data_IF_032086326751
#
_entry.id   IF_032086326751
#
_cell.length_a   1.000
_cell.length_b   1.000
_cell.length_c   1.000
_cell.angle_alpha   90.00
_cell.angle_beta   90.00
_cell.angle_gamma   90.00
#
_symmetry.space_group_name_H-M   'P 1'
#
loop_
_entity.id
_entity.type
_entity.pdbx_description
1 polymer ?
#
# COMPACT_ATOMS: atom_id res chain seq x y z
N UNK A 1 -17.20 16.18 -0.09
CA UNK A 1 -16.45 16.50 -1.61
C UNK A 1 -15.10 16.02 -1.53
N UNK A 2 -14.12 15.22 -2.64
CA UNK A 2 -12.97 15.63 -2.97
C UNK A 2 -13.13 16.47 -4.00
N UNK A 3 -12.40 17.29 -3.84
CA UNK A 3 -11.53 18.44 -4.21
C UNK A 3 -10.20 19.05 -4.10
N UNK A 4 -9.97 19.71 -5.55
CA UNK A 4 -8.50 19.98 -6.30
C UNK A 4 -8.35 21.47 -5.62
N UNK A 5 -6.91 21.61 -5.11
CA UNK A 5 -6.77 23.04 -4.43
C UNK A 5 -6.20 23.65 -5.52
N UNK A 6 -6.57 24.77 -5.51
CA UNK A 6 -5.63 25.95 -6.68
C UNK A 6 -4.98 27.58 -6.15
N UNK A 7 -4.47 27.98 -6.23
CA UNK A 7 -4.06 29.27 -5.86
C UNK A 7 -5.45 30.23 -6.28
N UNK A 8 -5.31 31.45 -5.67
CA UNK A 8 -5.87 32.52 -6.18
C UNK A 8 -6.18 33.16 -7.35
N UNK A 9 -4.40 32.87 -7.99
CA UNK A 9 -4.34 33.12 -9.58
C UNK A 9 -4.85 31.90 -10.37
N UNK A 10 -5.47 31.14 -10.24
CA UNK A 10 -6.36 29.90 -10.26
C UNK A 10 -5.15 28.92 -11.15
N UNK A 11 -4.48 28.80 -10.41
CA UNK A 11 -3.04 27.78 -10.71
C UNK A 11 -3.16 26.69 -10.20
N UNK A 12 -3.63 25.14 -10.32
CA UNK A 12 -3.13 24.08 -9.69
C UNK A 12 -2.09 24.24 -8.13
N UNK A 13 -2.46 24.47 -7.19
CA UNK A 13 -1.33 24.37 -6.12
C UNK A 13 -0.64 23.23 -5.72
N UNK A 14 0.72 23.51 -5.98
CA UNK A 14 2.14 22.40 -6.36
C UNK A 14 2.03 21.38 -5.04
N UNK A 15 1.48 21.91 -3.43
CA UNK A 15 1.30 21.30 -2.45
C UNK A 15 0.17 20.52 -2.00
N UNK A 16 -0.67 20.63 -3.10
CA UNK A 16 -1.80 19.54 -3.45
C UNK A 16 -1.56 17.81 -3.65
N UNK A 17 -1.54 16.93 -2.97
CA UNK A 17 -1.23 15.67 -3.27
C UNK A 17 -2.21 15.25 -4.89
N UNK A 18 -3.50 15.25 -5.22
CA UNK A 18 -4.23 14.93 -5.56
C UNK A 18 -4.08 15.49 -6.98
N UNK A 19 -3.38 16.73 -6.75
CA UNK A 19 -2.61 17.57 -8.27
C UNK A 19 -1.66 16.69 -8.88
N UNK A 20 -0.89 16.64 -7.86
CA UNK A 20 0.26 15.99 -8.09
C UNK A 20 0.20 14.51 -8.64
N UNK A 21 -0.68 13.40 -8.36
CA UNK A 21 -1.09 12.19 -9.13
C UNK A 21 -1.68 12.87 -10.59
N UNK A 22 -2.56 14.18 -10.35
CA UNK A 22 -3.16 13.98 -11.70
C UNK A 22 -1.88 14.37 -12.94
N UNK A 23 -1.19 15.02 -12.61
CA UNK A 23 -0.14 15.27 -13.22
C UNK A 23 0.75 14.53 -13.95
N UNK A 24 0.78 13.53 -13.07
CA UNK A 24 2.00 12.22 -12.92
C UNK A 24 0.82 11.35 -14.52
N UNK A 25 0.02 11.14 -13.99
CA UNK A 25 -1.57 10.48 -15.23
C UNK A 25 -1.75 10.78 -16.18
N UNK A 26 -1.15 12.36 -16.28
CA UNK A 26 -1.16 13.40 -18.03
C UNK A 26 0.19 12.67 -18.74
N UNK A 27 1.30 12.39 -17.77
CA UNK A 27 2.65 12.31 -18.38
C UNK A 27 1.94 11.33 -18.58
N UNK A 28 2.06 9.81 -18.20
CA UNK A 28 1.63 8.92 -18.47
C UNK A 28 0.49 8.22 -19.49
N UNK A 29 -0.41 8.90 -19.68
CA UNK A 29 -1.87 9.43 -20.94
C UNK A 29 -0.74 10.00 -22.15
N UNK A 30 -0.20 10.77 -22.01
CA UNK A 30 1.06 11.33 -22.94
C UNK A 30 2.14 10.27 -23.75
N UNK A 31 2.08 9.26 -22.97
CA UNK A 31 3.12 8.14 -23.51
C UNK A 31 1.82 7.28 -23.78
N UNK A 32 1.04 7.05 -24.35
CA UNK A 32 0.02 6.55 -24.64
C UNK A 32 -0.58 5.33 -23.31
N UNK A 33 -0.54 5.38 -22.07
CA UNK A 33 -0.74 4.30 -21.38
C UNK A 33 -2.06 5.42 -19.86
N UNK A 34 -2.95 4.40 -19.61
CA UNK A 34 -3.66 4.39 -18.66
C UNK A 34 -3.76 3.80 -17.62
N UNK A 35 -3.28 4.24 -16.34
CA UNK A 35 -3.03 3.45 -15.28
C UNK A 35 -4.17 3.33 -14.36
N UNK A 36 -4.59 1.74 -14.10
CA UNK A 36 -5.47 1.31 -13.45
C UNK A 36 -5.00 0.43 -11.97
N UNK A 37 -5.72 1.14 -10.93
CA UNK A 37 -5.34 0.29 -9.42
C UNK A 37 -6.69 -0.22 -8.66
N UNK A 38 -6.38 -1.05 -8.04
CA UNK A 38 -7.07 -1.83 -6.84
C UNK A 38 -6.62 -2.14 -5.71
N UNK A 39 -6.91 -1.07 -4.69
CA UNK A 39 -6.21 -1.55 -3.25
C UNK A 39 -7.03 -2.26 -2.62
N UNK A 40 -6.40 -3.11 -2.04
CA UNK A 40 -7.29 -4.08 -0.78
C UNK A 40 -6.34 -3.97 0.27
N UNK A 41 -7.76 -2.81 1.47
CA UNK A 41 -7.86 -2.19 2.63
C UNK A 41 -7.64 -3.00 3.68
N UNK A 42 -7.18 -3.30 4.50
CA UNK A 42 -6.72 -4.02 5.83
C UNK A 42 -7.36 -2.83 6.88
N UNK A 43 -7.89 -3.06 7.71
CA UNK A 43 -7.90 -2.52 9.24
C UNK A 43 -8.29 -2.73 10.33
N UNK A 44 -8.35 -2.54 11.48
CA UNK A 44 -8.62 -3.33 12.90
C UNK A 44 -9.68 -2.39 13.28
N UNK A 45 -10.54 -3.69 14.29
CA UNK A 45 -11.94 -3.23 14.78
C UNK A 45 -11.65 -2.92 16.07
N UNK A 46 -11.80 -2.34 17.21
CA UNK A 46 -11.73 -2.39 18.17
C UNK A 46 -12.69 -2.01 19.66
N UNK A 47 -13.70 -2.54 20.07
CA UNK A 47 -14.42 -2.09 21.28
C UNK A 47 -13.87 -0.46 21.81
N UNK A 48 -15.00 -0.36 21.97
CA UNK A 48 -14.84 1.10 22.71
C UNK A 48 -15.80 1.16 24.06
N UNK A 49 -15.51 1.68 24.93
CA UNK A 49 -16.36 2.01 26.22
C UNK A 49 -16.91 3.22 25.99
N UNK A 50 -18.38 3.18 26.93
CA UNK A 50 -19.01 4.53 27.01
C UNK A 50 -18.24 6.00 26.89
N UNK A 51 -17.18 6.17 27.54
CA UNK A 51 -16.49 7.15 27.13
C UNK A 51 -15.64 7.42 25.89
N UNK A 52 -15.90 6.50 24.95
CA UNK A 52 -15.18 6.30 24.19
C UNK A 52 -13.40 5.93 24.30
N UNK A 53 -12.93 5.52 25.16
CA UNK A 53 -11.80 4.74 25.11
C UNK A 53 -11.33 3.52 24.25
N UNK A 54 -10.37 3.70 23.51
CA UNK A 54 -10.44 1.95 22.89
C UNK A 54 -9.93 1.23 23.70
N UNK A 55 -10.26 0.09 23.57
CA UNK A 55 -10.34 -1.28 24.38
C UNK A 55 -9.58 -2.55 23.98
N UNK A 56 -10.15 -3.57 24.09
CA UNK A 56 -9.18 -5.08 23.32
C UNK A 56 -10.14 -4.80 21.23
N UNK A 57 -9.33 -6.03 20.70
CA UNK A 57 -9.75 -6.18 19.67
C UNK A 57 -11.64 -6.10 19.32
N UNK A 58 -12.39 -5.74 18.52
CA UNK A 58 -13.62 -6.20 18.94
C UNK A 58 -14.28 -7.89 18.36
N UNK A 59 -13.32 -8.78 18.37
CA UNK A 59 -13.19 -10.48 18.12
C UNK A 59 -11.83 -11.10 17.93
N UNK A 60 -11.73 -12.43 18.38
CA UNK A 60 -10.48 -13.31 18.50
C UNK A 60 -11.26 -14.08 17.34
N UNK A 61 -11.48 -13.88 16.46
CA UNK A 61 -11.39 -14.60 14.79
C UNK A 61 -10.40 -14.16 14.03
N UNK A 62 -10.39 -15.57 13.11
CA UNK A 62 -9.16 -15.23 11.99
C UNK A 62 -10.04 -15.75 10.57
N UNK A 63 -9.49 -15.92 9.61
CA UNK A 63 -10.12 -16.07 7.97
C UNK A 63 -11.06 -16.82 7.90
N UNK A 64 -11.32 -17.94 8.99
CA UNK A 64 -12.29 -18.80 8.61
C UNK A 64 -13.44 -19.51 9.61
N UNK A 65 -12.92 -18.34 10.70
CA UNK A 65 -13.76 -18.43 12.13
C UNK A 65 -14.72 -18.42 12.07
N UNK A 66 -15.77 -18.57 11.34
CA UNK A 66 -17.71 -17.94 10.98
C UNK A 66 -17.94 -17.78 12.25
N UNK A 67 -17.79 -18.61 13.14
CA UNK A 67 -18.50 -18.82 14.48
C UNK A 67 -18.32 -17.82 15.63
N UNK A 68 -16.95 -17.25 15.34
CA UNK A 68 -16.18 -16.23 16.23
C UNK A 68 -15.94 -14.72 15.87
N UNK A 69 -16.55 -14.57 14.22
CA UNK A 69 -16.71 -13.36 13.82
C UNK A 69 -17.72 -12.75 14.14
N UNK A 70 -17.67 -12.11 14.67
CA UNK A 70 -18.46 -11.00 15.23
C UNK A 70 -18.45 -9.70 14.65
N UNK A 71 -18.20 -9.50 13.24
CA UNK A 71 -17.83 -8.47 12.51
C UNK A 71 -18.33 -8.22 11.12
N UNK A 72 -19.29 -9.51 10.74
CA UNK A 72 -19.55 -10.11 9.36
C UNK A 72 -20.52 -8.99 9.24
N UNK A 73 -21.26 -8.71 9.90
CA UNK A 73 -22.59 -7.31 9.85
C UNK A 73 -22.34 -6.36 10.03
N UNK A 74 -21.16 -5.96 10.33
CA UNK A 74 -20.69 -4.60 10.52
C UNK A 74 -19.76 -4.73 8.87
N UNK A 75 -18.97 -5.70 8.63
CA UNK A 75 -18.03 -5.50 6.88
C UNK A 75 -19.48 -5.34 5.96
N UNK A 76 -20.37 -6.26 5.94
CA UNK A 76 -22.04 -6.20 5.44
C UNK A 76 -22.11 -4.59 4.85
N UNK A 77 -22.65 -3.89 6.39
CA UNK A 77 -22.84 -2.67 6.45
C UNK A 77 -21.80 -1.55 5.50
N UNK A 78 -21.00 -1.35 6.21
CA UNK A 78 -19.74 -0.93 5.28
C UNK A 78 -19.61 -1.13 4.18
N UNK A 79 -19.54 -2.51 3.09
CA UNK A 79 -19.61 -2.60 1.94
C UNK A 79 -21.00 -2.05 0.72
N UNK A 80 -22.33 -2.11 1.82
CA UNK A 80 -23.03 -1.28 1.17
C UNK A 80 -23.33 -0.14 1.41
N UNK A 81 -22.55 0.76 2.50
CA UNK A 81 -22.28 2.14 2.68
C UNK A 81 -21.50 2.51 1.19
N UNK A 82 -20.56 1.61 1.30
CA UNK A 82 -19.52 2.32 0.03
C UNK A 82 -20.17 2.39 -0.95
N UNK A 83 -20.72 1.34 -1.62
CA UNK A 83 -21.51 1.03 -2.80
C UNK A 83 -22.72 2.14 -2.80
N UNK A 84 -23.35 2.40 -1.93
CA UNK A 84 -24.48 2.92 -2.00
C UNK A 84 -23.57 4.69 -2.24
N UNK A 85 -22.09 4.78 -1.98
CA UNK A 85 -21.70 6.17 -2.51
C UNK A 85 -21.01 5.69 -4.24
N UNK A 86 -21.44 5.23 -4.45
CA UNK A 86 -20.80 4.61 -6.23
C UNK A 86 -19.38 4.26 -5.78
N UNK A 87 -18.73 3.72 -4.62
CA UNK A 87 -17.73 2.90 -4.54
C UNK A 87 -17.63 0.80 -4.52
N UNK A 88 -17.59 0.47 -5.89
CA UNK A 88 -17.28 -0.87 -5.85
C UNK A 88 -16.04 -1.26 -5.18
N UNK A 89 -17.25 -2.52 -4.26
CA UNK A 89 -16.85 -3.41 -3.19
C UNK A 89 -16.36 -4.76 -3.87
N UNK A 90 -15.11 -5.50 -4.25
CA UNK A 90 -15.23 -6.53 -4.55
C UNK A 90 -15.27 -7.57 -3.81
N UNK A 91 -14.10 -7.41 -3.20
CA UNK A 91 -14.29 -8.80 -1.76
C UNK A 91 -14.63 -8.32 -0.55
N UNK A 92 -14.92 -8.91 0.64
CA UNK A 92 -14.99 -8.50 2.40
C UNK A 92 -15.02 -9.38 2.77
N UNK A 93 -13.57 -9.47 3.85
CA UNK A 93 -13.12 -10.80 5.00
C UNK A 93 -12.76 -10.33 6.04
N UNK A 94 -13.18 -11.24 7.06
CA UNK A 94 -11.93 -11.35 8.06
C UNK A 94 -10.67 -11.27 7.59
N UNK A 95 -9.37 -10.89 8.32
CA UNK A 95 -8.04 -11.18 7.87
C UNK A 95 -7.27 -11.80 9.36
N UNK A 96 -6.01 -12.19 9.33
CA UNK A 96 -5.36 -13.27 10.12
C UNK A 96 -5.55 -12.74 11.32
N UNK A 97 -5.21 -11.69 12.01
CA UNK A 97 -5.11 -11.02 13.58
C UNK A 97 -7.03 -10.94 14.00
N UNK A 98 -6.82 -10.77 15.10
CA UNK A 98 -7.46 -10.46 15.97
C UNK A 98 -8.47 -9.09 15.80
N UNK A 99 -9.51 -9.55 15.26
CA UNK A 99 -10.31 -7.42 15.37
C UNK A 99 -9.98 -7.22 13.61
N UNK A 100 -9.16 -7.96 12.59
CA UNK A 100 -8.74 -7.52 11.48
C UNK A 100 -9.59 -7.87 10.36
N UNK A 101 -9.32 -6.88 9.66
CA UNK A 101 -10.79 -7.27 8.38
C UNK A 101 -10.14 -6.35 6.65
N UNK A 102 -10.75 -6.97 5.85
CA UNK A 102 -9.86 -6.22 4.54
C UNK A 102 -11.33 -5.86 4.03
N UNK A 103 -11.66 -5.03 3.48
CA UNK A 103 -12.29 -4.70 1.66
C UNK A 103 -10.90 -4.08 0.50
N UNK A 104 -11.83 -5.04 -0.16
CA UNK A 104 -11.04 -4.64 -1.57
C UNK A 104 -11.86 -3.69 -2.81
N UNK A 105 -11.16 -2.80 -3.20
CA UNK A 105 -12.02 -2.14 -3.91
C UNK A 105 -11.76 -2.15 -5.22
N UNK A 106 -12.82 -2.54 -6.01
CA UNK A 106 -12.61 -2.80 -7.81
C UNK A 106 -11.87 -1.71 -8.09
N UNK A 107 -10.90 -2.22 -8.92
CA UNK A 107 -10.06 -1.56 -10.44
C UNK A 107 -10.66 -0.58 -10.75
N UNK A 108 -10.09 0.77 -11.03
CA UNK A 108 -10.07 1.85 -11.07
C UNK A 108 -9.31 2.66 -11.66
N UNK A 109 -9.38 3.97 -12.52
CA UNK A 109 -8.43 4.91 -12.75
C UNK A 109 -7.81 5.31 -11.69
N UNK A 110 -6.59 5.48 -12.25
CA UNK A 110 -5.98 5.54 -10.57
C UNK A 110 -6.42 7.04 -9.76
N UNK A 111 -6.54 7.90 -10.45
CA UNK A 111 -7.42 9.24 -9.02
C UNK A 111 -8.34 9.31 -8.83
N UNK A 112 -9.25 8.16 -9.64
CA UNK A 112 -10.47 7.79 -9.04
C UNK A 112 -10.46 6.92 -7.86
N UNK A 113 -9.74 5.98 -8.06
CA UNK A 113 -9.31 4.52 -6.49
C UNK A 113 -8.82 5.78 -5.89
N UNK A 114 -7.83 6.72 -5.89
CA UNK A 114 -7.42 7.54 -4.71
C UNK A 114 -8.48 8.35 -4.27
N UNK A 115 -9.36 8.70 -5.07
CA UNK A 115 -10.55 9.69 -4.06
C UNK A 115 -11.46 8.51 -3.36
N UNK A 116 -11.37 7.16 -3.98
CA UNK A 116 -12.37 6.08 -3.30
C UNK A 116 -12.01 5.79 -2.26
N UNK A 117 -10.30 6.00 -1.95
CA UNK A 117 -9.85 5.33 -1.02
C UNK A 117 -9.72 5.85 0.48
N UNK A 118 -9.93 7.64 0.11
CA UNK A 118 -9.69 8.40 1.08
C UNK A 118 -11.10 8.23 1.67
N UNK A 119 -12.80 8.28 0.74
CA UNK A 119 -13.93 8.47 1.21
C UNK A 119 -13.87 7.07 1.58
N UNK A 120 -13.29 5.76 1.47
CA UNK A 120 -13.74 4.62 1.97
C UNK A 120 -13.28 5.16 3.73
N UNK A 121 -11.93 5.26 4.04
CA UNK A 121 -11.43 5.33 5.22
C UNK A 121 -12.31 5.80 6.23
N UNK A 122 -13.11 7.32 5.72
CA UNK A 122 -13.81 8.14 6.51
C UNK A 122 -14.99 7.22 6.56
N UNK A 123 -15.94 6.68 5.43
CA UNK A 123 -16.93 5.95 5.50
C UNK A 123 -16.70 4.95 6.81
N UNK A 124 -15.76 4.03 6.48
CA UNK A 124 -15.55 3.18 7.36
C UNK A 124 -15.63 3.59 8.49
N UNK A 125 -14.66 4.84 8.97
CA UNK A 125 -14.72 4.85 10.69
C UNK A 125 -15.88 5.27 11.28
N UNK A 126 -16.67 6.02 10.34
CA UNK A 126 -18.56 6.45 10.34
C UNK A 126 -19.14 5.22 10.89
N UNK A 127 -18.76 4.55 9.93
CA UNK A 127 -19.86 2.87 10.02
C UNK A 127 -19.45 2.38 11.61
N UNK A 128 -18.37 2.13 11.76
CA UNK A 128 -17.43 1.43 13.15
C UNK A 128 -17.75 2.34 14.28
N UNK A 129 -18.02 3.59 14.31
CA UNK A 129 -18.43 4.36 15.11
C UNK A 129 -20.02 4.23 15.40
N UNK A 130 -20.78 4.12 14.14
CA UNK A 130 -22.24 3.88 14.68
C UNK A 130 -22.32 2.82 15.07
N UNK A 131 -21.48 1.41 14.99
CA UNK A 131 -21.86 0.12 16.16
C UNK A 131 -21.32 0.24 17.55
N UNK A 132 -20.49 1.11 17.71
CA UNK A 132 -19.72 1.59 18.67
C UNK A 132 -18.24 0.86 18.93
N UNK A 133 -17.53 1.10 17.73
CA UNK A 133 -16.42 0.32 17.24
C UNK A 133 -15.37 1.35 17.22
N UNK A 134 -14.04 1.51 16.92
CA UNK A 134 -13.35 2.27 16.63
C UNK A 134 -12.90 1.54 15.58
N UNK A 135 -12.43 1.87 14.21
CA UNK A 135 -11.87 1.83 13.18
C UNK A 135 -10.48 2.03 13.05
N UNK A 136 -9.29 1.81 12.93
CA UNK A 136 -8.28 2.31 12.51
C UNK A 136 -7.66 1.15 11.80
N UNK A 137 -6.68 2.61 10.96
CA UNK A 137 -5.64 2.02 9.41
C UNK A 137 -4.44 1.95 10.22
N UNK A 138 -4.10 1.99 11.58
CA UNK A 138 -2.80 1.73 11.87
C UNK A 138 -2.02 0.73 11.21
N UNK A 139 -0.75 0.84 10.92
CA UNK A 139 -0.10 -0.65 10.27
C UNK A 139 0.07 -1.66 11.10
N UNK A 140 1.15 -1.57 12.25
CA UNK A 140 0.51 -2.61 13.24
C UNK A 140 0.13 -2.19 15.00
N UNK A 141 -0.87 -2.35 15.12
CA UNK A 141 -1.54 -1.65 16.55
C UNK A 141 -1.55 -2.67 17.25
N UNK A 142 -1.15 -3.78 17.13
CA UNK A 142 -1.25 -5.06 18.16
C UNK A 142 0.69 -5.75 17.99
N UNK A 143 0.86 -5.92 19.12
CA UNK A 143 2.38 -6.46 18.81
C UNK A 143 1.87 -7.91 18.69
N UNK A 144 3.04 -8.43 18.30
CA UNK A 144 3.17 -10.32 18.10
C UNK A 144 2.34 -10.92 17.04
N UNK A 145 1.03 -9.97 16.48
CA UNK A 145 -0.31 -10.72 15.28
C UNK A 145 0.12 -9.77 14.04
N UNK A 146 -0.38 -10.26 12.99
CA UNK A 146 0.01 -9.58 12.16
C UNK A 146 -0.10 -8.09 11.82
N UNK A 147 0.18 -7.20 11.35
CA UNK A 147 -0.37 -5.79 10.98
C UNK A 147 -0.94 -5.68 9.60
N UNK A 148 -1.79 -4.57 9.12
CA UNK A 148 -2.29 -3.97 8.39
C UNK A 148 -1.77 -3.89 7.00
N UNK A 149 -1.95 -4.43 5.83
CA UNK A 149 -0.96 -3.74 4.41
C UNK A 149 -2.29 -3.00 4.14
N UNK A 150 -2.17 -2.68 2.46
CA UNK A 150 -2.37 -2.08 1.39
C UNK A 150 -2.17 -2.16 0.44
N UNK A 151 -2.29 -3.75 -0.15
CA UNK A 151 -1.65 -4.27 -1.43
C UNK A 151 -2.20 -3.59 -2.62
N UNK A 152 -1.64 -2.71 -3.63
CA UNK A 152 -1.94 -2.61 -4.36
C UNK A 152 -1.74 -3.28 -5.82
N UNK A 153 -2.87 -3.64 -6.78
CA UNK A 153 -3.11 -3.83 -7.43
C UNK A 153 -2.57 -3.06 -8.80
N UNK A 154 -2.04 -3.62 -10.03
CA UNK A 154 -1.92 -2.50 -11.38
C UNK A 154 -1.86 -2.83 -12.17
N UNK A 155 -2.04 -2.25 -13.31
CA UNK A 155 -1.94 -2.53 -14.59
C UNK A 155 -2.01 -1.31 -15.57
N UNK A 156 -1.42 -1.32 -16.44
CA UNK A 156 -0.89 -0.48 -17.85
C UNK A 156 -2.04 -0.61 -18.67
N UNK A 157 -3.15 0.06 -19.24
CA UNK A 157 -4.11 -0.59 -20.48
C UNK A 157 -3.38 0.70 -21.33
N UNK A 158 -3.42 0.05 -22.78
CA UNK A 158 -3.37 1.32 -23.95
C UNK A 158 -4.98 2.38 -23.74
N UNK A 159 -4.04 3.94 -23.81
CA UNK A 159 -5.44 4.63 -23.52
C UNK A 159 -6.40 4.83 -24.73
N UNK A 160 -5.78 4.02 -26.31
CA UNK A 160 -7.01 4.43 -26.51
C UNK A 160 -7.76 3.54 -27.31
N UNK A 161 -7.21 2.24 -26.77
CA UNK A 161 -7.90 0.91 -27.28
C UNK A 161 -8.62 0.40 -26.28
N UNK A 162 -7.68 0.82 -24.37
CA UNK A 162 -8.25 0.23 -23.55
C UNK A 162 -7.62 -1.21 -23.29
N UNK A 163 -6.71 -1.65 -24.20
CA UNK A 163 -5.95 -3.21 -24.42
C UNK A 163 -5.36 -3.08 -22.79
N UNK A 164 -5.21 -4.45 -22.47
CA UNK A 164 -4.20 -5.15 -21.29
C UNK A 164 -2.62 -4.71 -21.71
N UNK A 165 -2.12 -3.83 -21.80
CA UNK A 165 -0.64 -3.93 -21.79
C UNK A 165 0.36 -4.41 -21.45
N UNK A 166 -0.23 -5.27 -19.79
CA UNK A 166 1.25 -5.96 -18.91
C UNK A 166 0.50 -7.59 -19.57
N UNK A 167 -0.65 -7.71 -20.33
CA UNK A 167 -0.37 -8.95 -21.14
C UNK A 167 0.08 -9.66 -21.78
N UNK A 168 0.83 -11.00 -22.23
CA UNK A 168 1.28 -11.66 -22.91
C UNK A 168 0.86 -13.04 -22.79
N UNK A 169 -0.15 -14.04 -23.38
CA UNK A 169 -0.42 -15.34 -23.62
C UNK A 169 1.04 -16.56 -23.70
N UNK A 170 2.17 -15.79 -24.39
CA UNK A 170 2.53 -16.97 -24.58
C UNK A 170 4.13 -16.99 -23.83
N UNK A 171 4.15 -15.61 -22.50
CA UNK A 171 4.64 -16.10 -21.44
C UNK A 171 4.57 -16.92 -20.19
N UNK A 172 5.77 -17.72 -19.56
CA UNK A 172 5.33 -18.45 -18.60
C UNK A 172 4.72 -17.47 -17.27
N UNK A 173 4.74 -16.69 -16.95
CA UNK A 173 4.08 -15.55 -16.18
C UNK A 173 2.78 -14.62 -17.08
N UNK A 174 2.96 -14.67 -18.21
CA UNK A 174 1.59 -14.00 -18.51
C UNK A 174 1.94 -12.60 -18.83
N UNK A 175 3.19 -12.42 -19.02
CA UNK A 175 3.71 -10.72 -18.87
C UNK A 175 3.96 -10.65 -19.91
N UNK A 176 3.99 -9.09 -20.39
CA UNK A 176 4.88 -8.67 -21.79
C UNK A 176 5.90 -8.18 -21.08
N UNK A 177 6.42 -7.21 -22.42
CA UNK A 177 7.90 -6.98 -21.83
C UNK A 177 7.84 -5.81 -21.26
N UNK A 178 7.10 -4.88 -21.47
CA UNK A 178 6.14 -3.71 -21.00
C UNK A 178 5.90 -4.00 -19.08
N UNK A 179 5.35 -4.97 -18.97
CA UNK A 179 5.16 -5.38 -17.68
C UNK A 179 6.86 -5.52 -16.62
N UNK A 180 7.47 -6.46 -17.20
CA UNK A 180 8.41 -6.89 -16.85
C UNK A 180 9.23 -5.62 -16.94
N UNK A 181 9.50 -4.43 -17.51
CA UNK A 181 10.12 -3.42 -17.17
C UNK A 181 9.62 -2.84 -15.96
N UNK A 182 8.08 -2.73 -15.92
CA UNK A 182 7.34 -1.70 -15.01
C UNK A 182 7.62 -2.21 -13.69
N UNK A 183 7.65 -4.09 -13.31
CA UNK A 183 7.75 -4.57 -12.30
C UNK A 183 9.81 -4.39 -11.97
N UNK A 184 10.57 -4.42 -12.78
CA UNK A 184 11.89 -3.89 -12.81
C UNK A 184 12.10 -2.53 -12.13
N UNK A 185 11.48 -1.76 -12.56
CA UNK A 185 11.17 -0.07 -12.23
C UNK A 185 10.53 -0.45 -10.64
N UNK A 186 9.69 -0.92 -9.97
CA UNK A 186 8.86 -1.09 -8.90
C UNK A 186 10.03 -1.51 -7.78
N UNK A 187 10.97 -1.86 -8.34
CA UNK A 187 11.87 -2.77 -7.41
C UNK A 187 13.50 -1.79 -7.24
N UNK A 188 13.52 -1.41 -7.86
CA UNK A 188 14.77 -0.36 -8.43
C UNK A 188 14.79 0.84 -7.38
N UNK A 189 13.32 1.57 -7.35
CA UNK A 189 12.82 2.25 -6.54
C UNK A 189 11.90 1.88 -5.39
N UNK A 190 12.16 0.72 -4.88
CA UNK A 190 11.69 0.27 -4.13
C UNK A 190 11.86 0.75 -2.85
N UNK A 191 12.83 1.08 -1.94
CA UNK A 191 13.32 1.87 -1.15
C UNK A 191 13.27 3.28 -1.17
N UNK A 192 13.04 4.08 -2.19
CA UNK A 192 12.86 5.26 -2.15
C UNK A 192 11.52 5.74 -2.18
N UNK A 193 10.60 4.59 -2.81
CA UNK A 193 8.89 4.84 -2.48
C UNK A 193 8.93 4.56 -1.04
N UNK A 194 9.30 3.42 -0.47
CA UNK A 194 9.10 2.95 0.89
C UNK A 194 8.53 3.93 1.83
N UNK A 195 8.91 5.02 1.84
CA UNK A 195 8.81 6.77 2.60
C UNK A 195 7.47 6.50 2.42
N UNK A 196 6.86 6.68 1.53
CA UNK A 196 5.93 7.42 0.98
C UNK A 196 4.59 6.21 1.05
N UNK A 197 4.82 4.73 1.13
CA UNK A 197 4.35 4.04 1.09
C UNK A 197 3.76 2.85 2.13
N UNK A 198 4.53 3.11 3.58
CA UNK A 198 5.06 3.57 4.72
C UNK A 198 5.47 4.06 5.58
N UNK A 199 4.60 5.42 5.65
CA UNK A 199 5.36 6.63 6.09
C UNK A 199 5.21 6.63 7.15
N UNK A 200 4.71 5.89 8.39
CA UNK A 200 4.73 6.23 9.87
C UNK A 200 5.87 5.46 9.96
N UNK A 201 6.60 5.41 11.91
CA UNK A 201 7.56 4.78 12.64
C UNK A 201 7.02 3.49 12.68
N UNK A 202 5.52 3.40 12.86
CA UNK A 202 4.78 2.02 13.22
C UNK A 202 4.99 1.86 11.95
N UNK A 203 5.14 1.84 10.50
CA UNK A 203 4.76 1.14 9.73
C UNK A 203 5.90 0.25 9.40
N UNK A 204 7.31 0.70 9.68
CA UNK A 204 8.23 -0.20 10.15
C UNK A 204 7.94 -1.52 11.10
N UNK A 205 7.16 -1.78 11.85
CA UNK A 205 7.04 -2.58 12.89
C UNK A 205 5.58 -3.50 12.46
N UNK A 206 5.03 -3.29 11.27
CA UNK A 206 4.91 -4.22 10.25
C UNK A 206 5.67 -4.79 9.09
N UNK A 207 6.46 -4.28 8.67
CA UNK A 207 7.74 -4.73 7.46
C UNK A 207 8.79 -5.52 8.43
N UNK A 208 8.14 -6.33 8.73
CA UNK A 208 9.04 -7.15 9.87
C UNK A 208 8.88 -8.89 9.16
N UNK A 209 10.08 -9.96 9.16
CA UNK A 209 9.89 -11.16 8.94
C UNK A 209 8.98 -11.68 9.88
N UNK A 210 8.62 -12.43 9.67
CA UNK A 210 7.10 -13.70 9.82
C UNK A 210 5.96 -13.24 9.93
N UNK A 211 5.59 -11.96 9.76
CA UNK A 211 4.39 -11.41 9.87
C UNK A 211 3.58 -11.37 8.51
N UNK A 212 3.81 -12.09 7.42
CA UNK A 212 3.33 -12.00 6.04
C UNK A 212 3.06 -10.91 5.16
N UNK A 213 4.13 -9.64 5.86
CA UNK A 213 4.48 -9.04 5.01
C UNK A 213 6.26 -9.12 4.41
N UNK A 214 6.22 -8.17 3.16
CA UNK A 214 7.21 -8.35 2.43
C UNK A 214 8.29 -7.24 2.95
N UNK A 215 9.24 -8.20 2.72
CA UNK A 215 10.44 -7.57 3.52
C UNK A 215 11.83 -7.33 2.59
N UNK A 216 12.12 -8.66 1.37
CA UNK A 216 12.18 -8.51 0.47
C UNK A 216 12.70 -8.08 -0.69
N UNK A 217 13.14 -7.18 -1.48
CA UNK A 217 12.84 -6.78 -2.78
C UNK A 217 13.12 -8.18 -3.82
N UNK A 218 11.96 -8.42 -4.15
CA UNK A 218 11.57 -9.83 -5.00
C UNK A 218 10.85 -9.36 -5.17
N UNK A 219 10.39 -10.88 -6.52
CA UNK A 219 9.18 -10.64 -7.55
C UNK A 219 8.93 -11.76 -7.26
N UNK A 220 7.39 -12.52 -7.35
CA UNK A 220 6.75 -14.13 -7.34
C UNK A 220 5.74 -13.88 -7.84
N UNK A 221 5.17 -15.36 -8.59
CA UNK A 221 3.73 -15.19 -8.35
C UNK A 221 2.83 -16.45 -7.10
N UNK A 222 3.99 -17.43 -6.66
CA UNK A 222 3.47 -18.02 -5.64
C UNK A 222 3.55 -17.65 -4.43
N UNK A 223 4.86 -16.85 -4.20
CA UNK A 223 5.38 -16.61 -3.01
C UNK A 223 4.55 -15.03 -2.47
N UNK A 224 4.12 -14.93 -1.36
CA UNK A 224 3.30 -14.32 -0.28
C UNK A 224 4.52 -13.87 0.16
N UNK A 225 5.67 -13.81 0.45
CA UNK A 225 7.11 -12.96 0.73
C UNK A 225 7.27 -12.00 0.22
N UNK A 226 6.70 -12.04 -1.65
CA UNK A 226 7.90 -11.23 -2.28
C UNK A 226 7.12 -9.83 -2.29
N UNK A 227 8.08 -8.66 -2.80
CA UNK A 227 7.25 -7.49 -2.74
C UNK A 227 6.50 -7.20 -3.74
N UNK A 228 6.54 -7.65 -5.08
CA UNK A 228 5.58 -7.71 -5.98
C UNK A 228 5.40 -8.90 -6.54
N UNK A 229 4.17 -9.36 -6.02
CA UNK A 229 3.53 -10.53 -6.78
C UNK A 229 2.54 -10.37 -8.00
N UNK A 230 2.34 -11.60 -8.78
CA UNK A 230 1.77 -11.38 -10.38
C UNK A 230 0.79 -12.83 -10.07
N UNK A 231 -0.46 -12.21 -10.04
CA UNK A 231 -1.43 -13.14 -9.52
C UNK A 231 -1.68 -13.94 -10.91
N UNK A 232 -2.02 -15.26 -10.42
CA UNK A 232 -2.32 -16.52 -11.87
C UNK A 232 -3.62 -15.72 -12.58
N UNK A 233 -3.70 -15.93 -13.66
CA UNK A 233 -4.49 -15.48 -14.83
C UNK A 233 -5.03 -16.84 -15.14
N UNK A 234 -6.75 -16.73 -15.20
CA UNK A 234 -7.33 -18.09 -15.66
C UNK A 234 -7.12 -17.44 -17.40
N UNK A 235 -6.88 -18.74 -18.33
CA UNK A 235 -6.72 -18.62 -19.64
C UNK A 235 -7.78 -18.19 -20.24
N UNK A 236 -7.83 -17.49 -20.81
CA UNK A 236 -8.52 -16.75 -21.54
C UNK A 236 -8.86 -15.23 -21.33
N UNK A 237 -8.16 -15.10 -19.87
CA UNK A 237 -8.70 -13.98 -19.36
C UNK A 237 -7.60 -12.86 -19.21
N UNK A 238 -6.99 -12.81 -20.28
CA UNK A 238 -5.68 -11.66 -20.16
C UNK A 238 -5.68 -10.10 -19.69
N UNK A 239 -7.13 -10.01 -19.96
CA UNK A 239 -7.26 -8.44 -19.73
C UNK A 239 -7.72 -7.95 -18.16
N UNK A 240 -7.46 -9.43 -17.29
CA UNK A 240 -7.21 -9.26 -16.15
C UNK A 240 -5.72 -9.22 -15.35
N UNK A 241 -4.79 -9.51 -16.20
CA UNK A 241 -3.16 -9.48 -16.27
C UNK A 241 -2.66 -8.01 -14.91
N UNK A 242 -2.43 -8.06 -14.40
CA UNK A 242 -1.98 -7.48 -13.13
C UNK A 242 -0.56 -7.68 -12.36
N UNK A 243 0.33 -6.80 -11.70
CA UNK A 243 0.67 -7.22 -10.51
C UNK A 243 0.20 -6.82 -9.46
N UNK A 244 0.47 -7.27 -8.17
CA UNK A 244 0.21 -6.10 -6.61
C UNK A 244 1.61 -6.04 -6.19
N UNK A 245 1.46 -4.94 -5.30
CA UNK A 245 2.42 -4.54 -4.76
C UNK A 245 1.94 -4.67 -3.05
N UNK A 246 2.84 -5.07 -2.67
CA UNK A 246 2.19 -6.10 -0.87
C UNK A 246 3.17 -4.99 0.02
N UNK A 247 4.15 -3.90 -0.13
CA UNK A 247 4.70 -3.07 1.40
C UNK A 247 3.76 -1.77 1.23
N UNK A 248 2.75 -0.92 0.63
CA UNK A 248 2.54 0.09 1.15
C UNK A 248 0.93 -0.07 2.03
N UNK A 249 1.28 -0.07 3.28
CA UNK A 249 -0.09 0.27 4.32
C UNK A 249 -0.75 1.44 4.11
N UNK A 250 -2.10 1.22 5.06
CA UNK A 250 -3.51 1.89 5.00
C UNK A 250 -2.90 3.17 5.26
N UNK A 251 -1.98 3.41 6.36
CA UNK A 251 -1.88 4.90 6.48
C UNK A 251 -1.20 5.77 5.42
N UNK A 252 -0.32 5.14 4.26
CA UNK A 252 -0.11 5.93 3.51
C UNK A 252 -1.50 6.95 2.55
N UNK A 253 -0.59 8.00 1.94
CA UNK A 253 -1.67 8.89 1.72
C UNK A 253 -1.60 8.47 -0.06
N UNK A 254 -2.62 8.28 -0.68
CA UNK A 254 -2.94 7.44 -1.71
C UNK A 254 -2.08 8.24 -2.99
N UNK A 255 -2.38 9.33 -3.37
CA UNK A 255 -2.16 10.09 -4.17
C UNK A 255 -0.80 10.26 -4.61
N UNK A 256 -0.28 10.33 -3.15
CA UNK A 256 1.06 10.02 -3.50
C UNK A 256 1.73 8.55 -3.63
N UNK A 257 1.43 7.73 -3.10
CA UNK A 257 1.70 6.29 -3.54
C UNK A 257 1.59 5.50 -4.96
N UNK A 258 0.36 6.22 -5.50
CA UNK A 258 0.25 5.39 -6.44
C UNK A 258 0.78 6.77 -7.81
N UNK A 259 1.28 8.55 -7.67
CA UNK A 259 1.86 9.30 -8.05
C UNK A 259 3.36 7.81 -8.06
N UNK A 260 3.92 7.47 -6.79
CA UNK A 260 5.50 6.75 -6.36
C UNK A 260 5.61 5.77 -7.64
N UNK A 261 4.81 4.75 -7.25
CA UNK A 261 4.43 3.62 -7.87
C UNK A 261 4.23 4.01 -9.82
N UNK A 262 3.22 4.66 -10.03
CA UNK A 262 3.59 5.19 -11.95
C UNK A 262 4.98 5.40 -12.15
N UNK A 263 5.76 6.62 -11.38
CA UNK A 263 6.91 6.93 -11.87
C UNK A 263 8.11 5.73 -11.87
N UNK A 264 8.46 5.11 -10.77
CA UNK A 264 9.24 3.98 -10.80
C UNK A 264 8.66 3.04 -11.58
N UNK A 265 7.49 2.67 -11.91
CA UNK A 265 7.28 1.71 -13.30
C UNK A 265 7.66 2.22 -14.48
N UNK A 266 7.02 3.81 -14.68
CA UNK A 266 7.96 4.46 -16.48
C UNK A 266 9.01 4.58 -16.36
N UNK A 267 9.75 4.55 -15.08
CA UNK A 267 11.31 4.93 -15.11
C UNK A 267 11.62 3.28 -15.64
N UNK A 268 11.39 2.52 -14.91
CA UNK A 268 11.72 0.97 -15.88
C UNK A 268 11.39 0.74 -17.19
N UNK A 269 10.38 1.17 -17.27
CA UNK A 269 9.66 1.66 -18.91
C UNK A 269 10.69 2.29 -19.90
N UNK A 270 11.03 3.33 -19.45
CA UNK A 270 11.71 4.44 -20.24
C UNK A 270 13.10 3.72 -20.29
N UNK A 271 13.74 3.48 -19.21
CA UNK A 271 14.90 2.84 -19.33
C UNK A 271 15.16 1.14 -19.71
N UNK A 272 14.12 0.47 -20.11
CA UNK A 272 13.98 -0.97 -20.26
C UNK A 272 14.79 -1.57 -18.96
N UNK A 273 14.98 -1.41 -18.02
CA UNK A 273 15.16 -2.25 -17.05
C UNK A 273 15.31 -3.79 -16.89
N UNK A 274 16.15 -4.29 -16.75
CA UNK A 274 16.61 -6.24 -16.84
C UNK A 274 15.64 -6.15 -15.53
N UNK A 275 14.38 -7.11 -15.86
CA UNK A 275 13.82 -7.80 -14.47
C UNK A 275 14.52 -8.77 -14.01
N UNK A 276 14.56 -8.99 -12.65
CA UNK A 276 15.97 -10.43 -12.65
C UNK A 276 14.84 -11.25 -12.60
N UNK A 277 15.60 -13.03 -12.30
CA UNK A 277 14.52 -14.00 -12.04
C UNK A 277 13.35 -14.21 -11.12
N UNK A 278 12.26 -14.35 -10.91
CA UNK A 278 11.24 -14.97 -10.37
C UNK A 278 11.94 -15.84 -8.80
N UNK A 279 11.44 -15.26 -7.75
CA UNK A 279 11.78 -15.76 -6.48
C UNK A 279 10.45 -16.60 -6.03
N UNK A 280 10.34 -17.70 -6.16
CA UNK A 280 9.25 -18.37 -5.80
C UNK A 280 9.31 -19.09 -4.71
N UNK A 281 10.47 -18.85 -3.87
CA UNK A 281 10.55 -20.08 -2.67
C UNK A 281 9.92 -18.77 -1.59
N UNK A 282 9.63 -19.07 -0.59
CA UNK A 282 9.58 -19.00 0.51
C UNK A 282 10.69 -18.46 1.26
N UNK A 283 10.78 -17.38 1.36
CA UNK A 283 11.47 -16.29 2.17
C UNK A 283 11.83 -16.07 3.36
N UNK A 284 11.08 -16.66 3.88
CA UNK A 284 10.63 -16.55 5.69
C UNK A 284 11.25 -17.82 6.16
N UNK A 285 11.39 -18.69 5.49
CA UNK A 285 12.58 -19.66 5.84
C UNK A 285 14.02 -19.76 5.37
N UNK A 286 14.43 -18.97 4.35
CA UNK A 286 15.56 -18.90 3.63
C UNK A 286 16.48 -17.86 4.37
N UNK A 287 17.62 -17.52 4.22
CA UNK A 287 18.65 -16.57 4.72
C UNK A 287 18.54 -15.58 3.17
N UNK A 288 18.06 -14.29 2.88
CA UNK A 288 17.95 -13.93 1.61
C UNK A 288 19.55 -13.06 1.32
N UNK A 289 20.34 -12.93 2.39
CA UNK A 289 21.20 -12.26 2.12
C UNK A 289 22.35 -13.41 1.56
N UNK A 290 22.14 -14.97 1.59
CA UNK A 290 22.89 -15.62 1.17
C UNK A 290 22.52 -15.73 -0.67
N UNK A 291 21.31 -15.34 -0.97
CA UNK A 291 20.98 -15.11 -2.37
C UNK A 291 21.25 -13.66 -2.78
N UNK A 292 21.56 -12.95 -2.21
CA UNK A 292 22.19 -11.59 -2.55
C UNK A 292 20.61 -10.45 -2.77
N UNK A 293 19.46 -11.17 -2.10
CA UNK A 293 18.60 -9.94 -2.26
C UNK A 293 18.70 -8.77 -1.41
N UNK A 294 18.58 -7.96 -1.59
CA UNK A 294 18.20 -6.01 -0.95
C UNK A 294 16.50 -6.32 -0.06
N UNK A 295 16.94 -5.87 1.20
CA UNK A 295 15.77 -5.62 1.85
C UNK A 295 15.14 -3.91 2.07
N UNK A 296 14.08 -4.01 1.82
CA UNK A 296 13.08 -2.65 2.37
C UNK A 296 14.14 -2.22 3.39
N UNK A 297 13.69 -0.63 3.86
CA UNK A 297 14.45 0.03 5.06
C UNK A 297 13.83 -0.37 5.84
N UNK A 298 14.33 -0.73 7.35
CA UNK A 298 14.23 -1.45 8.26
C UNK A 298 13.51 0.02 9.44
N UNK A 299 13.52 0.75 9.43
CA UNK A 299 13.48 2.23 10.11
C UNK A 299 12.09 3.37 9.01
N UNK A 300 11.83 3.82 9.87
CA UNK A 300 11.16 5.26 8.92
C UNK A 300 12.79 6.30 8.41
N UNK A 301 13.82 6.41 9.67
CA UNK A 301 14.71 7.51 9.43
C UNK A 301 15.50 6.62 7.91
N UNK A 302 15.74 5.33 7.91
CA UNK A 302 16.39 4.72 6.61
C UNK A 302 15.32 4.82 5.36
N UNK A 303 13.97 5.00 5.23
CA UNK A 303 13.25 5.36 4.92
C UNK A 303 13.39 6.50 3.67
N UNK A 304 13.53 7.15 4.49
CA UNK A 304 13.61 8.70 4.40
C UNK A 304 15.12 8.86 3.54
N UNK A 305 16.07 8.35 4.07
CA UNK A 305 17.67 8.42 3.72
C UNK A 305 17.44 7.91 2.01
N UNK A 306 16.83 6.72 1.40
CA UNK A 306 16.81 6.26 0.80
C UNK A 306 15.95 6.86 -0.36
N UNK A 307 14.66 7.83 -0.09
CA UNK A 307 14.04 8.35 -0.82
C UNK A 307 14.84 9.84 -1.30
N UNK A 308 15.56 10.34 -0.31
CA UNK A 308 16.94 11.59 -0.26
C UNK A 308 17.76 11.25 -1.82
N UNK A 309 17.88 10.14 -1.79
CA UNK A 309 18.74 10.00 -2.70
C UNK A 309 18.29 9.28 -4.18
N UNK A 310 16.28 9.23 -3.90
CA UNK A 310 15.70 8.79 -4.89
C UNK A 310 14.95 10.21 -6.13
N UNK A 311 16.01 10.25 -6.81
CA UNK A 311 15.27 11.71 -7.72
C UNK A 311 14.21 11.92 -8.76
N UNK A 312 14.16 10.27 -9.08
CA UNK A 312 12.95 9.52 -9.53
C UNK A 312 11.60 10.08 -8.98
N UNK A 313 11.91 9.79 -7.82
CA UNK A 313 10.46 9.60 -6.91
C UNK A 313 10.44 11.05 -6.13
N UNK A 314 11.48 11.94 -5.69
CA UNK A 314 11.43 13.18 -5.58
C UNK A 314 10.97 13.98 -6.68
N UNK A 315 11.49 13.77 -7.88
CA UNK A 315 10.94 14.34 -9.30
C UNK A 315 9.53 14.55 -9.22
N UNK A 316 8.99 13.48 -9.35
CA UNK A 316 8.01 12.50 -9.59
C UNK A 316 6.55 13.01 -8.77
N UNK A 317 7.03 13.60 -6.97
CA UNK A 317 5.79 14.06 -5.99
C UNK A 317 6.12 15.40 -5.75
N UNK A 318 6.90 16.17 -6.57
CA UNK A 318 7.50 17.40 -6.94
C UNK A 318 8.31 18.11 -5.82
N UNK A 319 9.11 19.62 -5.93
CA UNK A 319 9.68 19.90 -4.69
C UNK A 319 8.88 20.69 -3.80
N UNK A 320 7.67 20.87 -3.82
CA UNK A 320 7.07 21.79 -2.12
C UNK A 320 6.20 20.60 -1.66
N UNK A 321 6.33 19.08 -2.00
CA UNK A 321 5.49 18.01 -1.63
C UNK A 321 6.93 17.34 -1.00
N UNK A 322 7.99 17.24 -1.76
CA UNK A 322 9.11 16.25 -1.08
C UNK A 322 9.87 16.73 0.07
N UNK A 323 10.34 18.42 0.16
CA UNK A 323 10.36 19.21 1.52
C UNK A 323 9.79 19.09 2.67
N UNK A 324 8.05 19.20 2.35
CA UNK A 324 7.59 19.63 3.37
C UNK A 324 6.71 17.60 4.13
N UNK A 325 6.80 17.00 2.96
CA UNK A 325 6.85 15.60 3.41
C UNK A 325 8.02 14.73 4.65
N UNK A 326 9.55 15.08 3.46
CA UNK A 326 10.71 15.00 4.62
C UNK A 326 11.02 15.79 6.10
N UNK A 327 10.47 16.60 5.64
CA UNK A 327 10.78 17.61 7.22
C UNK A 327 9.73 16.64 8.61
N UNK A 328 8.45 16.86 7.64
CA UNK A 328 7.55 16.27 8.43
C UNK A 328 7.81 14.94 9.05
N UNK A 329 8.19 14.11 8.36
CA UNK A 329 8.60 12.74 8.60
C UNK A 329 9.96 12.65 9.64
N UNK A 330 10.66 13.20 9.00
CA UNK A 330 12.08 13.41 9.92
C UNK A 330 11.74 13.77 11.27
N UNK A 331 10.88 14.85 11.71
CA UNK A 331 10.95 15.07 12.75
C UNK A 331 9.93 13.87 13.69
N UNK A 332 8.79 13.56 12.96
CA UNK A 332 8.74 12.08 13.72
C UNK A 332 9.50 11.09 13.94
N UNK A 333 10.40 11.16 13.12
CA UNK A 333 11.49 9.97 13.54
C UNK A 333 12.08 10.49 14.86
N UNK A 334 12.52 11.45 14.72
CA UNK A 334 13.91 12.50 15.69
C UNK A 334 12.85 12.09 16.84
N UNK A 335 11.25 12.47 16.84
CA UNK A 335 11.12 12.45 18.19
C UNK A 335 11.08 10.76 18.56
N UNK A 336 10.46 10.08 17.66
CA UNK A 336 10.39 8.53 18.36
C UNK A 336 11.36 7.94 18.64
N UNK A 337 12.79 8.34 18.14
CA UNK A 337 14.25 8.18 18.54
C UNK A 337 14.76 8.09 19.63
N UNK A 338 14.02 9.76 19.87
CA UNK A 338 14.33 10.46 21.60
C UNK A 338 13.51 9.28 22.68
N UNK A 339 12.14 8.73 21.92
CA UNK A 339 11.14 8.20 23.07
C UNK A 339 11.98 6.98 23.89
N UNK A 340 11.93 7.16 25.09
CA UNK A 340 12.08 5.97 25.77
C UNK A 340 10.92 4.99 25.94
N UNK A 341 10.81 3.95 25.61
CA UNK A 341 9.73 3.04 25.42
C UNK A 341 9.86 2.28 26.95
N UNK A 342 8.85 1.47 27.29
CA UNK A 342 8.00 1.09 28.22
C UNK A 342 8.67 -0.13 27.82
N UNK A 343 9.61 -1.11 27.30
CA UNK A 343 9.83 -2.30 27.03
C UNK A 343 11.34 -2.19 27.18
N UNK A 344 12.18 -0.80 27.01
CA UNK A 344 12.94 -0.29 27.63
C UNK A 344 13.33 -0.46 28.90
N UNK A 345 12.63 0.17 29.52
CA UNK A 345 12.56 0.52 31.35
C UNK A 345 12.73 -0.89 31.56
N UNK A 346 11.52 -1.64 31.51
CA UNK A 346 11.27 -2.95 31.60
C UNK A 346 12.76 -4.42 31.69
N UNK A 347 13.14 -3.54 30.76
CA UNK A 347 14.37 -4.44 30.30
C UNK A 347 15.61 -4.22 31.03
N UNK A 348 16.06 -2.93 31.30
CA UNK A 348 17.36 -2.02 31.01
C UNK A 348 17.16 -1.72 32.90
N UNK A 349 16.33 -0.94 33.06
CA UNK A 349 16.56 0.30 34.61
C UNK A 349 16.70 -0.35 35.58
N UNK A 350 16.41 -2.11 36.13
CA UNK A 350 17.12 -2.63 36.97
C UNK A 350 18.25 -3.53 37.00
N UNK A 351 19.02 -2.88 36.07
CA UNK A 351 20.14 -4.21 35.74
C UNK A 351 21.20 -3.09 35.34
N UNK A 352 20.87 -2.01 34.79
CA UNK A 352 22.04 -0.72 34.51
C UNK A 352 21.68 0.42 35.21
#
# INVERSE_FOLDING_TARGET
>A
LICSVYTPDGKPFAGDPRNVLRRMLDQAAAAGYRFMVAPELEFFLFKTDPNGNILEPHDKASYFDISTDLATHIRRQMARTLQAMGIAVEAVHHEVAPGQHEIDLRYADALQSADHLVTARVALKAVAQMNGLHATFMPKPIAGVNGSGMHVHQSLLDRDTGKNLFADPDDPYGLSALARHFIAGLLAHARGMCALLAPLVNSYKRLVPGFEAPVYISWGRTNRSALVRVPRITAGRYQATRIELRCPDPACNPYLAYTAMLAAGLDGIRRKLPLRDATEEDLFHVDPRARGLTTLPTSLGSALDALREDEVILEAIGPSIAERFLDARQQEWESYRAYVSQWEIERYLAIF
#
